data_IF_814453164308
#
_entry.id   IF_814453164308
#
_cell.length_a   1.000
_cell.length_b   1.000
_cell.length_c   1.000
_cell.angle_alpha   90.00
_cell.angle_beta   90.00
_cell.angle_gamma   90.00
#
_symmetry.space_group_name_H-M   'P 1'
#
loop_
_entity.id
_entity.type
_entity.pdbx_description
1 polymer ?
#
# COMPACT_ATOMS: atom_id res chain seq x y z
N UNK A 1 24.21 4.41 43.44
CA UNK A 1 24.11 5.16 42.99
C UNK A 1 23.63 5.53 41.61
N UNK A 2 22.50 6.26 41.69
CA UNK A 2 22.08 6.49 40.83
C UNK A 2 22.26 7.47 39.33
N UNK A 3 22.30 6.40 37.96
CA UNK A 3 22.17 7.42 37.22
C UNK A 3 20.86 7.13 36.33
N UNK A 4 19.35 7.68 37.05
CA UNK A 4 18.69 7.38 36.61
C UNK A 4 18.80 8.15 34.76
N UNK A 5 19.04 7.68 33.79
CA UNK A 5 18.56 8.22 32.46
C UNK A 5 17.52 9.44 32.54
N UNK A 6 17.92 10.26 32.37
CA UNK A 6 16.99 11.98 32.98
C UNK A 6 16.04 11.72 31.42
N UNK A 7 15.43 11.25 31.28
CA UNK A 7 14.63 11.46 30.10
C UNK A 7 14.69 13.03 29.68
N UNK A 8 15.31 13.38 28.49
CA UNK A 8 15.44 14.83 28.41
C UNK A 8 14.28 15.05 27.57
N UNK A 9 13.06 15.69 28.58
CA UNK A 9 12.10 16.61 28.03
C UNK A 9 12.40 18.06 27.20
N UNK A 10 13.91 18.44 26.83
CA UNK A 10 14.41 19.17 26.37
C UNK A 10 14.26 19.50 24.82
N UNK A 11 13.70 20.26 24.25
CA UNK A 11 14.42 20.21 22.88
C UNK A 11 15.33 20.42 22.28
N UNK A 12 15.43 20.09 21.12
CA UNK A 12 16.55 19.52 20.63
C UNK A 12 17.65 20.82 20.54
N UNK A 13 18.55 21.53 20.81
CA UNK A 13 19.27 22.29 20.61
C UNK A 13 19.76 22.79 19.19
N UNK A 14 19.42 24.07 18.61
CA UNK A 14 19.49 24.42 17.51
C UNK A 14 21.03 24.04 16.59
N UNK A 15 22.16 23.80 17.65
CA UNK A 15 23.35 23.08 17.14
C UNK A 15 22.75 21.79 16.67
N UNK A 16 22.00 21.12 17.56
CA UNK A 16 21.42 19.82 17.08
C UNK A 16 20.93 19.43 16.08
N UNK A 17 20.18 20.57 16.03
CA UNK A 17 18.97 20.65 14.71
C UNK A 17 19.77 20.54 13.13
N UNK A 18 20.39 21.80 13.62
CA UNK A 18 21.60 22.18 12.18
C UNK A 18 22.47 21.37 11.50
N UNK A 19 23.11 20.13 12.41
CA UNK A 19 24.00 18.72 12.12
C UNK A 19 22.72 18.31 11.55
N UNK A 20 21.31 17.82 12.59
CA UNK A 20 20.68 16.74 11.87
C UNK A 20 19.94 17.05 10.37
N UNK A 21 19.87 18.54 10.27
CA UNK A 21 19.67 19.05 8.81
C UNK A 21 21.10 18.71 8.11
N UNK A 22 22.19 19.22 8.40
CA UNK A 22 23.44 19.02 7.30
C UNK A 22 23.70 17.67 6.80
N UNK A 23 22.77 16.54 7.78
CA UNK A 23 23.43 15.04 7.56
C UNK A 23 21.71 14.58 7.02
N UNK A 24 21.26 15.59 6.51
CA UNK A 24 19.79 14.80 5.57
C UNK A 24 19.07 14.31 6.53
N UNK A 25 19.04 14.72 7.74
CA UNK A 25 17.85 14.12 8.75
C UNK A 25 17.25 15.12 9.13
N UNK A 26 15.97 15.48 7.86
CA UNK A 26 14.77 15.89 8.03
C UNK A 26 13.57 15.11 8.62
N UNK A 27 12.92 16.22 9.39
CA UNK A 27 12.04 15.12 9.91
C UNK A 27 11.21 14.38 8.99
N UNK A 28 11.15 13.46 8.87
CA UNK A 28 10.56 12.59 7.68
C UNK A 28 8.73 12.13 8.81
N UNK A 29 8.04 12.77 8.63
CA UNK A 29 6.84 11.79 9.36
C UNK A 29 6.76 10.67 8.95
N UNK A 30 6.49 9.83 9.26
CA UNK A 30 6.11 8.42 9.06
C UNK A 30 4.49 8.30 9.20
N UNK A 31 3.80 9.23 8.92
CA UNK A 31 2.44 9.58 9.33
C UNK A 31 2.46 10.07 7.96
N UNK A 32 2.55 11.20 7.48
CA UNK A 32 2.67 11.80 6.00
C UNK A 32 2.79 10.42 5.04
N UNK A 33 3.89 9.43 4.95
CA UNK A 33 3.91 8.50 4.07
C UNK A 33 2.64 7.24 4.26
N UNK A 34 2.26 7.28 5.37
CA UNK A 34 0.97 6.17 5.93
C UNK A 34 -0.26 6.47 5.27
N UNK A 35 -0.46 8.15 5.10
CA UNK A 35 -1.23 8.93 4.77
C UNK A 35 -1.76 8.61 3.47
N UNK A 36 -0.24 9.42 2.59
CA UNK A 36 -0.24 9.36 1.17
C UNK A 36 -0.30 7.73 0.85
N UNK A 37 0.08 7.28 1.36
CA UNK A 37 -0.35 5.54 0.91
C UNK A 37 -1.48 5.01 0.97
N UNK A 38 -2.19 5.06 1.95
CA UNK A 38 -3.42 5.18 1.90
C UNK A 38 -4.34 5.84 1.15
N UNK A 39 -4.36 7.20 0.67
CA UNK A 39 -5.17 7.99 -0.25
C UNK A 39 -4.47 7.47 -1.47
N UNK A 40 -3.83 7.03 -2.33
CA UNK A 40 -2.87 6.34 -3.63
C UNK A 40 -4.06 4.82 -3.49
N UNK A 41 -3.85 4.16 -2.51
CA UNK A 41 -5.08 2.89 -2.80
C UNK A 41 -5.81 2.92 -2.57
N UNK A 42 -6.78 4.36 -2.03
CA UNK A 42 -8.21 4.15 -2.00
C UNK A 42 -8.46 4.91 -3.75
N UNK A 43 -7.28 6.00 -3.86
CA UNK A 43 -7.45 6.41 -5.40
C UNK A 43 -7.93 5.00 -6.59
N UNK A 44 -6.48 4.19 -6.42
CA UNK A 44 -6.70 3.56 -7.02
C UNK A 44 -7.85 2.63 -7.32
N UNK A 45 -8.64 2.09 -5.94
CA UNK A 45 -9.35 1.03 -6.00
C UNK A 45 -10.76 2.09 -6.39
N UNK A 46 -11.14 3.22 -6.38
CA UNK A 46 -11.70 3.97 -6.81
C UNK A 46 -11.98 3.88 -8.13
N UNK A 47 -10.66 3.95 -8.94
CA UNK A 47 -10.54 4.42 -10.46
C UNK A 47 -10.84 2.76 -11.02
N UNK A 48 -10.57 1.74 -10.43
CA UNK A 48 -10.57 0.47 -10.49
C UNK A 48 -11.77 -0.22 -10.68
N UNK A 49 -12.60 0.65 -9.32
CA UNK A 49 -14.35 0.12 -9.37
C UNK A 49 -14.83 -0.97 -10.30
N UNK A 50 -14.57 0.07 -11.66
CA UNK A 50 -15.89 -0.66 -12.39
C UNK A 50 -15.26 -1.86 -13.24
N UNK A 51 -14.01 -1.91 -13.03
CA UNK A 51 -13.25 -2.73 -13.95
C UNK A 51 -13.42 -4.20 -12.85
N UNK A 52 -13.09 -4.17 -11.54
CA UNK A 52 -13.46 -5.18 -10.59
C UNK A 52 -14.82 -5.66 -10.43
N UNK A 53 -15.71 -4.82 -10.65
CA UNK A 53 -17.12 -5.05 -10.86
C UNK A 53 -17.40 -5.57 -11.58
N UNK A 54 -16.88 -5.58 -13.12
CA UNK A 54 -17.13 -6.22 -14.19
C UNK A 54 -16.45 -7.63 -13.65
N UNK A 55 -15.53 -8.14 -13.48
CA UNK A 55 -14.74 -9.54 -13.06
C UNK A 55 -15.47 -10.24 -12.25
N UNK A 56 -16.55 -9.45 -11.17
CA UNK A 56 -17.27 -10.02 -9.84
C UNK A 56 -18.73 -10.37 -10.72
N UNK A 57 -18.81 -9.57 -11.71
CA UNK A 57 -19.99 -10.12 -12.23
C UNK A 57 -19.74 -10.93 -13.44
N UNK A 58 -18.50 -11.38 -13.96
CA UNK A 58 -18.03 -12.23 -14.88
C UNK A 58 -18.28 -13.60 -14.22
N UNK A 59 -17.54 -13.67 -12.86
CA UNK A 59 -17.15 -14.40 -11.87
C UNK A 59 -19.12 -15.53 -11.64
N UNK A 60 -19.65 -14.66 -10.88
CA UNK A 60 -21.61 -14.74 -10.55
C UNK A 60 -21.64 -15.66 -12.08
N UNK A 61 -21.70 -14.88 -13.01
CA UNK A 61 -22.45 -15.57 -14.15
C UNK A 61 -21.80 -16.83 -14.59
N UNK A 62 -20.41 -16.81 -14.64
CA UNK A 62 -19.88 -18.29 -14.51
C UNK A 62 -20.32 -19.47 -13.58
N UNK A 63 -20.19 -19.07 -12.32
CA UNK A 63 -20.68 -19.67 -11.70
C UNK A 63 -22.15 -20.50 -11.52
N UNK A 64 -23.14 -19.26 -12.16
CA UNK A 64 -24.42 -19.31 -12.56
C UNK A 64 -25.20 -20.44 -13.24
N UNK A 65 -23.93 -20.05 -14.46
CA UNK A 65 -23.97 -20.92 -15.95
C UNK A 65 -24.26 -22.44 -15.41
N UNK A 66 -25.47 -23.32 -15.74
CA UNK A 66 -26.02 -24.89 -15.57
C UNK A 66 -25.86 -25.33 -16.52
N UNK A 67 -25.36 -24.95 -17.46
CA UNK A 67 -25.28 -25.55 -18.83
C UNK A 67 -24.05 -26.14 -19.89
N UNK A 68 -23.34 -25.96 -18.88
CA UNK A 68 -21.74 -26.68 -19.12
C UNK A 68 -20.82 -27.98 -18.68
N UNK A 69 -20.05 -28.75 -18.94
CA UNK A 69 -19.43 -29.81 -17.84
C UNK A 69 -18.69 -29.00 -17.03
N UNK A 70 -18.83 -29.90 -16.13
CA UNK A 70 -18.53 -28.98 -14.40
C UNK A 70 -16.93 -28.49 -14.63
N UNK A 71 -15.91 -29.52 -15.28
CA UNK A 71 -14.56 -29.66 -15.69
C UNK A 71 -14.24 -27.87 -15.86
N UNK A 72 -15.28 -27.80 -17.15
CA UNK A 72 -14.80 -26.17 -17.89
C UNK A 72 -15.54 -25.07 -17.50
N UNK A 73 -16.55 -25.42 -16.31
CA UNK A 73 -17.23 -23.83 -15.58
C UNK A 73 -16.18 -23.87 -14.78
N UNK A 74 -15.62 -25.00 -13.77
CA UNK A 74 -14.47 -24.88 -12.77
C UNK A 74 -13.45 -24.24 -12.74
N UNK A 75 -12.59 -24.61 -14.05
CA UNK A 75 -11.63 -23.48 -14.81
C UNK A 75 -11.88 -22.53 -15.27
N UNK A 76 -13.07 -22.27 -15.80
CA UNK A 76 -12.95 -20.78 -16.25
C UNK A 76 -13.80 -19.85 -14.61
N UNK A 77 -13.91 -20.48 -13.29
CA UNK A 77 -14.50 -19.65 -12.46
C UNK A 77 -13.09 -19.97 -11.64
N UNK A 78 -11.96 -20.19 -11.45
CA UNK A 78 -10.71 -20.30 -11.21
C UNK A 78 -10.69 -19.23 -11.79
N UNK A 79 -9.92 -19.46 -13.15
CA UNK A 79 -9.40 -18.38 -14.20
C UNK A 79 -9.85 -16.55 -13.34
N UNK A 80 -11.26 -17.16 -13.57
CA UNK A 80 -11.57 -14.99 -12.83
C UNK A 80 -11.14 -14.60 -11.85
N UNK A 81 -11.93 -15.99 -10.84
CA UNK A 81 -11.51 -15.62 -9.17
C UNK A 81 -9.51 -15.34 -9.05
N UNK A 82 -8.39 -15.78 -9.92
CA UNK A 82 -7.33 -15.69 -9.91
C UNK A 82 -6.73 -13.97 -10.95
N UNK A 83 -7.46 -13.86 -11.40
CA UNK A 83 -7.52 -12.69 -12.00
C UNK A 83 -8.09 -11.25 -11.66
N UNK A 84 -8.83 -11.60 -10.73
CA UNK A 84 -9.43 -10.61 -9.54
C UNK A 84 -8.66 -10.33 -8.71
N UNK A 85 -8.32 -11.54 -8.09
CA UNK A 85 -7.03 -11.28 -6.67
C UNK A 85 -5.90 -10.51 -7.41
N UNK A 86 -5.47 -11.20 -8.54
CA UNK A 86 -4.25 -10.67 -9.00
C UNK A 86 -4.51 -9.10 -8.99
N UNK A 87 -5.75 -8.41 -9.67
CA UNK A 87 -5.87 -6.95 -10.51
C UNK A 87 -6.30 -6.30 -8.70
N UNK A 88 -7.06 -6.81 -7.72
CA UNK A 88 -6.96 -6.09 -6.67
C UNK A 88 -5.85 -6.17 -5.33
N UNK A 89 -5.15 -7.11 -6.07
CA UNK A 89 -3.86 -7.03 -5.17
C UNK A 89 -2.41 -6.56 -5.64
N UNK A 90 -2.07 -6.99 -6.75
CA UNK A 90 -0.79 -6.33 -7.01
C UNK A 90 -0.48 -5.28 -7.12
N UNK A 91 -1.44 -4.59 -7.48
CA UNK A 91 -1.42 -2.86 -7.88
C UNK A 91 -1.40 -2.07 -6.38
N UNK A 92 -2.06 -2.90 -5.31
CA UNK A 92 -2.27 -2.18 -3.99
C UNK A 92 -0.91 -2.11 -3.84
N UNK A 93 -0.20 -3.98 -3.47
CA UNK A 93 1.63 -3.81 -2.97
C UNK A 93 2.09 -2.95 -4.28
N UNK A 94 2.08 -2.68 -5.09
CA UNK A 94 2.97 -1.88 -6.19
C UNK A 94 2.84 -0.57 -5.64
N UNK A 95 1.93 -0.04 -4.86
CA UNK A 95 1.35 1.44 -4.95
C UNK A 95 2.45 1.38 -3.33
N UNK A 96 2.19 0.56 -2.73
CA UNK A 96 3.13 0.72 -0.62
C UNK A 96 4.61 0.69 -1.52
N UNK A 97 4.93 -0.50 -2.24
CA UNK A 97 6.37 -0.48 -2.50
C UNK A 97 6.86 0.64 -3.51
N UNK A 98 6.41 1.08 -4.26
CA UNK A 98 7.06 2.50 -5.00
C UNK A 98 7.04 3.87 -4.00
N UNK A 99 5.96 3.94 -3.23
CA UNK A 99 5.88 5.41 -2.00
C UNK A 99 7.00 4.65 -1.34
N UNK A 100 6.95 3.66 -0.85
CA UNK A 100 7.51 3.61 0.47
C UNK A 100 9.48 3.50 -0.01
N UNK A 101 9.67 3.19 -1.43
CA UNK A 101 11.11 3.27 -1.84
C UNK A 101 11.46 4.85 -2.24
N UNK A 102 10.27 5.88 -3.02
CA UNK A 102 10.17 6.81 -3.25
C UNK A 102 10.12 7.87 -1.64
N UNK A 103 9.80 7.60 -0.77
CA UNK A 103 10.02 8.27 0.19
C UNK A 103 11.37 8.03 1.06
N UNK A 104 11.38 6.60 1.04
CA UNK A 104 12.99 6.27 1.89
C UNK A 104 13.98 7.00 0.74
N UNK A 105 14.11 7.07 -0.29
CA UNK A 105 14.97 7.81 -1.24
C UNK A 105 14.92 9.35 -1.03
N UNK A 106 13.96 9.82 -1.00
CA UNK A 106 13.78 11.06 -0.40
C UNK A 106 14.47 11.19 0.99
N UNK A 107 14.55 10.36 1.55
CA UNK A 107 14.70 10.88 3.31
C UNK A 107 16.20 10.31 3.64
N UNK A 108 16.73 10.16 2.69
CA UNK A 108 18.10 9.80 1.95
C UNK A 108 18.68 10.80 1.70
N UNK A 109 19.11 11.95 1.40
CA UNK A 109 19.42 13.42 0.40
C UNK A 109 19.08 14.33 1.64
#
# INVERSE_FOLDING_TARGET
MAEEAEEKKLPASDKKLRDARRKGQVSQSRDLVSGFTFLAALGYLYFSWPMLFKHLSELVQTVTETSGPFADVSLRAIRHFLSLLMLATLPLVGIVVVLTLAFGMLGTF
#
